data_IF_830648117204
#
_entry.id   IF_830648117204
#
_cell.length_a   1.000
_cell.length_b   1.000
_cell.length_c   1.000
_cell.angle_alpha   90.00
_cell.angle_beta   90.00
_cell.angle_gamma   90.00
#
_symmetry.space_group_name_H-M   'P 1'
#
loop_
_entity.id
_entity.type
_entity.pdbx_description
1 polymer ?
#
# COMPACT_ATOMS: atom_id res chain seq x y z
N UNK A 1 41.83 -10.75 10.01
CA UNK A 1 40.92 -10.96 9.33
C UNK A 1 39.43 -10.27 9.63
N UNK A 2 38.94 -9.21 9.44
CA UNK A 2 37.84 -8.62 9.90
C UNK A 2 36.55 -9.15 8.77
N UNK A 3 36.00 -10.24 9.24
CA UNK A 3 34.78 -10.44 8.53
C UNK A 3 33.86 -9.02 7.68
N UNK A 4 34.06 -9.41 6.37
CA UNK A 4 33.71 -8.15 5.64
C UNK A 4 32.26 -9.17 4.72
N UNK A 5 31.72 -9.26 5.56
CA UNK A 5 30.51 -9.71 4.96
C UNK A 5 29.11 -8.65 5.26
N UNK A 6 28.87 -7.87 4.30
CA UNK A 6 27.87 -6.50 3.83
C UNK A 6 26.77 -6.85 4.59
N UNK A 7 26.57 -6.50 5.53
CA UNK A 7 25.22 -6.32 6.50
C UNK A 7 24.28 -5.62 5.52
N UNK A 8 23.69 -6.73 4.69
CA UNK A 8 22.13 -6.53 3.75
C UNK A 8 21.29 -6.79 4.54
N UNK A 9 20.52 -6.26 4.90
CA UNK A 9 18.92 -6.88 5.72
C UNK A 9 18.38 -7.38 4.75
N UNK A 10 18.08 -8.84 4.49
CA UNK A 10 17.06 -9.26 3.55
C UNK A 10 16.19 -9.50 4.40
N UNK A 11 14.82 -9.20 3.72
CA UNK A 11 13.51 -9.31 4.14
C UNK A 11 13.79 -10.56 3.19
N UNK A 12 13.42 -11.45 3.62
CA UNK A 12 13.42 -13.32 3.22
C UNK A 12 11.36 -12.92 3.04
N UNK A 13 10.52 -13.21 1.94
CA UNK A 13 9.66 -13.91 1.95
C UNK A 13 9.98 -14.80 3.02
N UNK A 14 8.69 -14.25 3.85
CA UNK A 14 9.01 -15.57 5.03
C UNK A 14 8.56 -16.76 4.62
N UNK A 15 9.24 -17.62 5.36
CA UNK A 15 9.25 -18.91 4.87
C UNK A 15 9.67 -19.73 4.13
N UNK A 16 10.23 -19.41 3.44
CA UNK A 16 11.01 -20.07 1.86
C UNK A 16 12.41 -20.01 1.62
N UNK A 17 13.23 -20.49 1.69
CA UNK A 17 15.11 -21.13 1.02
C UNK A 17 15.11 -21.44 -0.14
N UNK A 18 14.33 -20.11 -0.98
CA UNK A 18 14.24 -19.90 -2.58
C UNK A 18 15.80 -18.88 -2.42
N UNK A 19 16.73 -19.16 -3.76
CA UNK A 19 18.01 -18.44 -4.03
C UNK A 19 17.91 -17.01 -4.47
N UNK A 20 18.17 -16.49 -3.64
CA UNK A 20 17.85 -14.81 -3.76
C UNK A 20 18.35 -14.23 -5.11
N UNK A 21 17.42 -13.55 -6.16
CA UNK A 21 18.05 -12.89 -7.02
C UNK A 21 17.61 -11.62 -6.55
N UNK A 22 19.12 -10.59 -6.77
CA UNK A 22 19.19 -9.35 -6.24
C UNK A 22 18.36 -8.58 -7.37
N UNK A 23 17.90 -7.68 -6.54
CA UNK A 23 17.33 -6.66 -7.50
C UNK A 23 17.66 -5.73 -7.53
N UNK A 24 17.99 -4.45 -8.33
CA UNK A 24 18.14 -3.33 -8.68
C UNK A 24 17.32 -2.43 -9.46
N UNK A 25 16.70 -1.53 -9.03
CA UNK A 25 15.87 -0.46 -9.16
C UNK A 25 16.52 0.84 -9.64
N UNK A 26 16.78 0.86 -10.68
CA UNK A 26 17.36 2.06 -11.02
C UNK A 26 16.41 3.18 -11.20
N UNK A 27 16.52 4.18 -10.17
CA UNK A 27 16.31 5.97 -9.93
C UNK A 27 16.54 6.31 -11.57
N UNK A 28 15.38 6.79 -12.08
CA UNK A 28 15.93 7.21 -13.72
C UNK A 28 15.60 8.82 -14.29
N UNK A 29 16.07 9.11 -15.45
CA UNK A 29 15.95 10.72 -15.60
C UNK A 29 17.06 11.41 -14.83
N UNK A 30 16.53 12.78 -14.11
CA UNK A 30 17.34 13.49 -13.61
C UNK A 30 17.90 13.31 -11.92
N UNK A 31 17.67 11.89 -11.58
CA UNK A 31 18.24 11.76 -10.25
C UNK A 31 19.17 10.39 -10.23
N UNK A 32 19.97 11.22 -9.49
CA UNK A 32 21.06 10.11 -9.24
C UNK A 32 21.45 10.15 -7.53
N UNK A 33 20.89 8.57 -7.70
CA UNK A 33 21.41 7.93 -6.63
C UNK A 33 22.44 7.17 -6.36
N UNK A 34 23.46 6.95 -5.18
CA UNK A 34 24.07 5.77 -4.79
C UNK A 34 23.88 4.73 -4.48
N UNK A 35 24.36 3.62 -4.96
CA UNK A 35 24.38 1.97 -4.71
C UNK A 35 25.17 1.80 -3.91
N UNK A 36 24.21 1.52 -2.79
CA UNK A 36 25.44 0.50 -1.52
C UNK A 36 26.31 -0.46 -1.88
N UNK A 37 27.69 -0.30 -1.44
CA UNK A 37 28.17 -1.91 -1.65
C UNK A 37 27.87 -2.67 -1.80
N UNK A 38 26.50 -3.00 -1.14
CA UNK A 38 25.89 -4.75 -1.05
C UNK A 38 25.40 -4.64 -2.51
N UNK A 39 25.00 -3.26 -3.18
CA UNK A 39 24.30 -3.93 -5.10
C UNK A 39 24.80 -3.18 -6.09
N UNK A 40 26.32 -2.93 -6.07
CA UNK A 40 27.26 -2.44 -6.84
C UNK A 40 27.56 -3.09 -7.85
N UNK A 41 28.21 -4.58 -7.20
CA UNK A 41 28.55 -5.93 -8.36
C UNK A 41 27.11 -5.94 -9.06
N UNK A 42 25.82 -6.02 -8.75
CA UNK A 42 24.40 -5.94 -9.68
C UNK A 42 24.60 -4.96 -11.04
N UNK A 43 24.76 -5.11 -12.07
CA UNK A 43 24.85 -4.30 -12.96
C UNK A 43 23.65 -4.63 -13.53
N UNK A 44 22.70 -5.59 -13.27
CA UNK A 44 21.49 -5.61 -14.30
C UNK A 44 19.93 -4.68 -13.54
N UNK A 45 19.42 -3.63 -14.12
CA UNK A 45 18.39 -3.56 -13.95
C UNK A 45 17.23 -4.10 -13.91
N UNK A 46 16.56 -3.84 -12.78
CA UNK A 46 15.10 -5.03 -12.76
C UNK A 46 13.80 -3.43 -12.74
N UNK A 47 13.53 -4.09 -13.94
CA UNK A 47 11.78 -3.69 -14.61
C UNK A 47 11.23 -3.74 -12.95
N UNK A 48 10.76 -2.36 -12.83
CA UNK A 48 9.78 -1.81 -11.65
C UNK A 48 8.46 -2.48 -11.66
N UNK A 49 7.74 -2.92 -13.00
CA UNK A 49 6.96 -3.57 -13.02
C UNK A 49 6.47 -5.15 -13.31
N UNK A 50 7.57 -5.95 -13.44
CA UNK A 50 7.12 -6.94 -13.85
C UNK A 50 8.50 -7.96 -13.24
N UNK A 51 9.27 -7.25 -12.29
CA UNK A 51 10.53 -7.72 -11.42
C UNK A 51 11.81 -8.70 -12.97
N UNK A 52 11.21 -8.14 -14.04
CA UNK A 52 12.40 -8.52 -15.05
C UNK A 52 13.28 -7.97 -15.23
N UNK A 53 14.26 -9.16 -15.97
CA UNK A 53 15.85 -7.75 -16.16
C UNK A 53 15.78 -7.29 -17.39
N UNK A 54 15.90 -6.23 -17.49
CA UNK A 54 16.19 -4.99 -18.35
C UNK A 54 17.78 -5.02 -19.38
N UNK A 55 17.72 -5.49 -20.43
CA UNK A 55 18.99 -5.27 -21.15
C UNK A 55 18.52 -4.51 -22.31
N UNK A 56 19.66 -3.92 -22.84
CA UNK A 56 19.61 -2.88 -24.45
C UNK A 56 18.67 -1.81 -24.00
N UNK A 57 18.84 -1.26 -25.20
CA UNK A 57 17.47 -0.34 -25.00
C UNK A 57 15.74 -0.40 -24.95
N UNK A 58 15.99 -1.29 -24.13
CA UNK A 58 14.62 -1.72 -23.85
C UNK A 58 13.65 -0.89 -22.80
N UNK A 59 14.45 0.04 -22.16
CA UNK A 59 14.05 0.72 -21.30
C UNK A 59 13.15 2.07 -21.13
N UNK A 60 12.60 2.22 -20.42
CA UNK A 60 11.23 2.93 -20.00
C UNK A 60 11.60 3.54 -19.00
N UNK A 61 10.82 5.23 -18.69
CA UNK A 61 10.48 5.21 -17.50
C UNK A 61 9.40 5.43 -16.93
N UNK A 62 9.11 4.93 -15.55
CA UNK A 62 8.05 4.55 -15.21
C UNK A 62 7.80 5.69 -13.97
N UNK A 63 6.60 6.20 -13.92
CA UNK A 63 6.42 7.26 -12.55
C UNK A 63 5.29 6.83 -11.53
N UNK A 64 5.89 6.19 -10.53
CA UNK A 64 4.63 5.77 -9.14
C UNK A 64 3.37 6.46 -9.41
N UNK A 65 3.90 7.76 -8.73
CA UNK A 65 2.59 8.74 -9.21
C UNK A 65 2.88 9.23 -10.59
N UNK A 66 1.79 8.87 -11.77
CA UNK A 66 1.82 9.20 -13.36
C UNK A 66 1.56 10.63 -13.26
N UNK A 67 2.07 11.02 -14.67
CA UNK A 67 2.27 12.74 -14.64
C UNK A 67 1.33 13.50 -14.76
N UNK A 68 0.15 12.70 -15.80
CA UNK A 68 -1.29 13.43 -15.98
C UNK A 68 -1.65 13.69 -14.09
N UNK A 69 -1.08 13.31 -12.78
CA UNK A 69 -1.77 13.20 -11.24
C UNK A 69 -0.77 14.37 -10.90
N UNK A 70 0.34 14.76 -11.64
CA UNK A 70 1.01 15.84 -11.24
C UNK A 70 0.31 16.96 -11.80
N UNK A 71 0.11 17.40 -13.15
CA UNK A 71 -1.11 18.36 -13.99
C UNK A 71 -2.49 18.41 -12.97
N UNK A 72 -2.85 17.43 -13.15
CA UNK A 72 -4.29 17.65 -12.41
C UNK A 72 -4.50 18.24 -11.11
N UNK A 73 -3.32 17.73 -10.38
CA UNK A 73 -2.77 18.29 -9.24
C UNK A 73 -2.24 19.81 -9.05
N UNK A 74 -2.54 20.80 -10.03
CA UNK A 74 -1.95 21.73 -9.99
C UNK A 74 -0.53 22.17 -10.31
N UNK A 75 -0.26 21.29 -11.22
CA UNK A 75 1.00 21.20 -11.67
C UNK A 75 1.72 20.97 -11.16
N UNK A 76 2.46 20.41 -10.04
CA UNK A 76 3.15 20.50 -9.21
C UNK A 76 4.49 19.13 -9.61
N UNK A 77 4.76 19.22 -10.96
CA UNK A 77 5.60 18.01 -10.80
C UNK A 77 7.05 18.73 -10.21
N UNK A 78 7.50 19.98 -10.47
CA UNK A 78 8.76 20.60 -9.94
C UNK A 78 8.46 20.45 -8.11
N UNK A 79 7.50 20.60 -7.86
CA UNK A 79 7.33 20.42 -6.46
C UNK A 79 8.38 19.37 -5.77
N UNK A 80 8.71 19.91 -4.53
CA UNK A 80 9.40 18.32 -3.26
C UNK A 80 8.66 18.24 -3.33
N UNK A 81 9.23 16.22 -3.42
CA UNK A 81 8.00 15.33 -3.00
C UNK A 81 8.62 14.77 -1.49
N UNK A 82 7.40 15.41 -0.17
CA UNK A 82 7.83 15.39 1.24
C UNK A 82 7.98 13.49 1.33
N UNK A 83 7.23 12.91 0.93
CA UNK A 83 7.12 11.65 0.94
C UNK A 83 8.37 10.62 0.77
N UNK A 84 9.55 11.62 0.01
CA UNK A 84 10.61 10.84 -0.62
C UNK A 84 12.05 11.75 0.06
N UNK A 85 11.81 12.29 1.05
CA UNK A 85 13.21 12.93 1.27
C UNK A 85 13.57 11.57 2.25
N UNK A 86 15.31 11.66 1.24
CA UNK A 86 16.12 10.49 2.44
C UNK A 86 16.71 11.15 2.81
N UNK A 87 17.05 12.57 2.63
CA UNK A 87 18.35 13.32 3.47
C UNK A 87 17.82 14.66 3.31
N UNK A 88 18.61 15.45 4.60
CA UNK A 88 18.65 16.91 4.28
C UNK A 88 18.99 17.85 2.53
N UNK A 89 19.68 17.17 2.45
CA UNK A 89 20.13 17.24 0.97
C UNK A 89 20.12 16.86 -0.37
N UNK A 90 19.45 15.78 0.07
CA UNK A 90 18.29 14.73 -1.11
C UNK A 90 17.39 14.17 -0.94
N UNK A 91 16.44 15.89 -1.77
CA UNK A 91 14.62 15.56 -1.43
C UNK A 91 14.43 16.04 -3.26
N UNK A 92 14.09 15.28 -3.80
CA UNK A 92 12.97 14.66 -5.22
C UNK A 92 12.54 15.42 -5.69
N UNK A 93 12.24 16.01 -6.73
CA UNK A 93 10.51 16.63 -7.36
C UNK A 93 9.66 15.75 -7.44
N UNK A 94 8.45 15.57 -7.59
CA UNK A 94 7.47 14.65 -8.18
C UNK A 94 7.67 14.33 -9.67
N UNK A 95 8.00 15.10 -10.33
CA UNK A 95 8.81 14.60 -12.13
C UNK A 95 9.96 13.97 -12.22
N UNK A 96 10.63 14.07 -10.95
CA UNK A 96 12.07 12.91 -10.97
C UNK A 96 11.98 11.79 -10.23
N UNK A 97 10.83 11.21 -9.70
CA UNK A 97 10.68 10.44 -9.38
C UNK A 97 10.10 9.19 -10.12
N UNK A 98 10.89 8.54 -10.90
CA UNK A 98 10.70 7.77 -12.06
C UNK A 98 12.03 6.41 -12.01
N UNK A 99 11.77 5.17 -12.41
CA UNK A 99 11.96 4.29 -12.31
C UNK A 99 12.42 3.41 -13.32
N UNK A 100 13.36 2.45 -14.20
CA UNK A 100 13.18 2.03 -15.24
C UNK A 100 12.46 0.85 -15.05
N UNK A 101 11.66 0.71 -16.37
CA UNK A 101 10.46 -0.59 -16.56
C UNK A 101 11.22 -0.91 -17.94
N UNK A 102 10.44 -1.92 -18.32
CA UNK A 102 10.56 -2.37 -19.92
C UNK A 102 9.39 -1.48 -20.63
N UNK A 103 9.79 -0.91 -21.86
CA UNK A 103 9.08 -0.32 -22.88
C UNK A 103 7.51 -0.78 -23.32
N UNK A 104 7.67 -2.26 -23.46
CA UNK A 104 6.38 -2.82 -23.43
C UNK A 104 5.60 -3.60 -22.30
N UNK A 105 6.49 -3.25 -20.94
CA UNK A 105 5.67 -3.39 -19.77
C UNK A 105 5.02 -1.86 -19.41
N UNK A 106 5.66 -0.91 -19.72
CA UNK A 106 4.99 0.56 -19.49
C UNK A 106 3.58 0.37 -20.40
N UNK A 107 4.16 0.42 -21.29
CA UNK A 107 3.05 0.72 -22.82
C UNK A 107 1.45 -0.38 -22.34
N UNK A 108 1.85 -1.42 -22.23
CA UNK A 108 0.84 -2.15 -21.57
C UNK A 108 0.22 -2.33 -20.45
N UNK A 109 0.34 -1.76 -19.36
CA UNK A 109 0.62 -1.07 -18.19
C UNK A 109 -0.21 -0.19 -17.98
N UNK A 110 0.31 1.24 -18.88
CA UNK A 110 -0.28 2.16 -18.80
C UNK A 110 -2.07 1.82 -19.45
N UNK A 111 -1.92 0.77 -21.14
CA UNK A 111 -3.92 0.88 -21.19
C UNK A 111 -4.20 0.11 -20.27
N UNK A 112 -4.02 -0.88 -19.61
CA UNK A 112 -4.44 -1.48 -18.72
C UNK A 112 -4.94 -1.13 -16.96
N UNK A 113 -4.02 -0.27 -16.77
CA UNK A 113 -4.25 -0.02 -15.40
C UNK A 113 -4.39 1.51 -15.25
N UNK A 114 -2.98 2.39 -15.89
CA UNK A 114 -3.52 4.11 -15.92
C UNK A 114 -4.80 4.47 -16.90
N UNK A 115 -4.70 3.98 -17.86
CA UNK A 115 -5.74 5.05 -18.63
C UNK A 115 -7.06 4.23 -18.08
N UNK A 116 -7.76 3.76 -17.90
CA UNK A 116 -8.72 3.57 -17.21
C UNK A 116 -8.91 4.05 -15.88
N UNK A 117 -8.46 4.46 -15.20
CA UNK A 117 -8.48 5.11 -13.52
C UNK A 117 -8.02 6.78 -13.88
N UNK A 118 -7.87 6.87 -15.02
CA UNK A 118 -7.55 8.55 -15.11
C UNK A 118 -8.83 9.57 -14.93
N UNK A 119 -9.87 8.95 -15.54
CA UNK A 119 -10.98 9.53 -15.73
C UNK A 119 -11.78 8.98 -14.42
N UNK A 120 -11.78 7.53 -13.55
CA UNK A 120 -11.93 7.44 -12.04
C UNK A 120 -11.33 8.11 -11.32
N UNK A 121 -10.30 8.46 -10.78
CA UNK A 121 -9.51 9.22 -9.82
C UNK A 121 -9.90 10.54 -10.24
N UNK A 122 -10.20 11.32 -10.84
CA UNK A 122 -10.59 12.57 -11.40
C UNK A 122 -11.98 12.69 -11.03
N UNK A 123 -12.62 11.81 -11.28
CA UNK A 123 -14.34 11.99 -10.80
C UNK A 123 -14.16 11.94 -9.18
N UNK A 124 -13.48 10.85 -8.75
CA UNK A 124 -13.55 10.69 -7.17
C UNK A 124 -12.91 11.82 -6.26
N UNK A 125 -11.96 12.82 -6.97
CA UNK A 125 -11.63 13.87 -6.26
C UNK A 125 -12.50 15.16 -6.68
N UNK A 126 -12.91 15.08 -8.02
CA UNK A 126 -14.03 16.29 -7.85
C UNK A 126 -15.70 16.02 -7.16
N UNK A 127 -15.58 15.00 -6.75
CA UNK A 127 -16.60 14.68 -5.80
C UNK A 127 -17.43 13.96 -7.63
N UNK A 128 -17.72 13.15 -7.94
CA UNK A 128 -18.67 12.29 -8.66
C UNK A 128 -18.60 11.58 -8.74
N UNK A 129 -20.24 10.97 -8.87
CA UNK A 129 -20.19 9.05 -8.64
C UNK A 129 -19.26 8.33 -9.74
N UNK A 130 -19.03 7.33 -8.93
CA UNK A 130 -18.20 6.10 -9.78
C UNK A 130 -18.64 4.87 -9.95
N UNK A 131 -19.05 4.21 -11.13
CA UNK A 131 -19.72 2.66 -11.08
C UNK A 131 -18.73 2.06 -10.49
N UNK A 132 -19.19 0.59 -10.47
CA UNK A 132 -18.43 -0.57 -9.76
C UNK A 132 -16.63 -0.25 -10.81
N UNK A 133 -16.99 -0.64 -12.15
CA UNK A 133 -15.63 -0.89 -13.11
C UNK A 133 -15.30 0.27 -12.49
N UNK A 134 -15.30 1.51 -12.43
CA UNK A 134 -14.65 2.83 -12.35
C UNK A 134 -13.81 2.52 -10.41
N UNK A 135 -14.88 2.40 -9.74
CA UNK A 135 -13.78 1.79 -8.60
C UNK A 135 -12.81 0.55 -8.32
N UNK A 136 -13.02 -0.59 -9.57
CA UNK A 136 -11.61 -1.08 -9.88
C UNK A 136 -10.81 -0.96 -10.16
N UNK A 137 -11.13 0.18 -11.20
CA UNK A 137 -10.18 0.93 -12.02
C UNK A 137 -9.18 1.50 -10.98
N UNK A 138 -10.11 2.96 -10.28
CA UNK A 138 -9.23 3.26 -9.20
C UNK A 138 -8.42 2.46 -8.22
N UNK A 139 -8.99 1.20 -7.48
CA UNK A 139 -8.61 0.36 -6.91
C UNK A 139 -7.08 -0.62 -7.19
N UNK A 140 -7.41 -0.99 -8.50
CA UNK A 140 -6.02 -0.97 -9.31
C UNK A 140 -4.76 -0.58 -9.67
N UNK A 141 -5.11 0.94 -10.03
CA UNK A 141 -4.62 2.48 -9.93
C UNK A 141 -3.76 2.53 -8.29
N UNK A 142 -4.21 1.83 -7.37
CA UNK A 142 -4.07 2.25 -5.96
C UNK A 142 -2.92 1.14 -5.68
N UNK A 143 -2.77 0.23 -5.97
CA UNK A 143 -2.45 -1.11 -5.73
C UNK A 143 -1.06 -0.44 -6.58
N UNK A 144 -1.17 -0.05 -7.65
CA UNK A 144 0.28 0.56 -8.69
C UNK A 144 0.99 0.93 -7.67
N UNK A 145 0.34 2.08 -7.21
CA UNK A 145 0.82 3.70 -6.51
C UNK A 145 1.56 2.82 -5.47
N UNK A 146 0.95 2.01 -4.43
CA UNK A 146 1.47 1.59 -3.33
C UNK A 146 2.77 0.42 -3.75
N UNK A 147 2.53 0.02 -4.98
CA UNK A 147 3.65 -1.10 -4.80
C UNK A 147 5.10 -0.18 -5.56
N UNK A 148 4.95 0.35 -6.61
CA UNK A 148 5.68 1.42 -7.20
C UNK A 148 6.46 2.19 -6.18
N UNK A 149 5.89 2.93 -5.00
CA UNK A 149 6.47 3.63 -4.50
C UNK A 149 7.21 3.22 -3.19
N UNK A 150 7.39 1.60 -2.77
CA UNK A 150 8.00 1.07 -1.98
C UNK A 150 8.93 0.74 -2.97
N UNK A 151 9.14 0.16 -4.32
CA UNK A 151 10.64 -0.07 -5.50
C UNK A 151 10.93 1.38 -5.38
N UNK A 152 10.78 2.49 -5.20
CA UNK A 152 11.48 3.79 -5.35
C UNK A 152 11.34 4.47 -3.91
N UNK A 153 11.05 3.98 -3.18
CA UNK A 153 11.85 4.03 -1.75
C UNK A 153 13.04 3.13 -1.06
N UNK A 154 12.86 1.67 -1.98
CA UNK A 154 14.12 1.19 -2.27
C UNK A 154 15.44 1.31 -2.76
N UNK A 155 15.22 1.93 -4.42
CA UNK A 155 16.31 2.73 -4.72
C UNK A 155 16.46 3.36 -4.08
N UNK A 156 15.74 4.30 -3.30
CA UNK A 156 16.07 6.27 -3.00
C UNK A 156 17.02 5.53 -1.58
N UNK A 157 16.97 4.44 -1.13
CA UNK A 157 17.67 4.18 0.38
C UNK A 157 19.12 3.48 0.04
N UNK A 158 19.34 3.58 -1.65
CA UNK A 158 20.90 3.32 -2.27
C UNK A 158 20.61 1.36 -1.94
N UNK A 159 19.42 0.77 -2.08
CA UNK A 159 18.86 -0.43 -1.51
C UNK A 159 19.88 -1.27 -0.37
N UNK A 160 19.91 -0.47 0.37
CA UNK A 160 20.37 -0.92 2.05
C UNK A 160 19.61 -1.86 2.61
N UNK A 161 18.18 -1.80 2.13
CA UNK A 161 16.94 -2.81 2.65
C UNK A 161 16.84 -3.11 1.10
N UNK A 162 17.01 -4.57 1.42
CA UNK A 162 16.53 -6.11 0.40
C UNK A 162 15.23 -6.04 0.62
N UNK A 163 13.84 -6.01 -0.66
CA UNK A 163 12.92 -6.57 0.01
C UNK A 163 12.80 -8.30 -0.58
N UNK A 164 12.14 -9.09 -0.22
CA UNK A 164 11.69 -10.78 0.13
C UNK A 164 10.90 -10.22 -1.26
N UNK A 165 11.51 -10.41 -2.74
CA UNK A 165 10.59 -9.77 -3.58
C UNK A 165 10.16 -11.07 -4.47
N UNK A 166 8.78 -11.43 -4.17
CA UNK A 166 8.14 -12.64 -4.77
C UNK A 166 7.63 -12.07 -5.79
N UNK A 167 7.17 -12.46 -6.49
CA UNK A 167 7.08 -12.60 -7.98
C UNK A 167 5.43 -11.19 -7.88
N UNK A 168 4.67 -11.60 -7.05
CA UNK A 168 3.33 -10.72 -6.11
C UNK A 168 3.80 -9.84 -5.48
N UNK A 169 5.18 -9.08 -5.78
CA UNK A 169 5.17 -7.88 -5.22
C UNK A 169 5.62 -6.77 -6.11
N UNK A 170 5.49 -7.08 -7.45
CA UNK A 170 5.49 -6.33 -8.42
C UNK A 170 3.77 -6.50 -9.08
N UNK A 171 3.91 -4.37 -9.56
CA UNK A 171 2.39 -4.16 -10.05
C UNK A 171 2.05 -5.23 -11.16
N UNK A 172 2.93 -5.55 -11.91
CA UNK A 172 1.83 -6.79 -12.62
C UNK A 172 1.44 -7.66 -12.14
N UNK A 173 2.24 -8.32 -11.08
CA UNK A 173 1.52 -9.28 -10.73
C UNK A 173 0.48 -9.08 -9.25
N UNK A 174 0.83 -8.28 -8.57
CA UNK A 174 -0.06 -7.53 -7.37
C UNK A 174 -0.98 -7.28 -7.77
N UNK A 175 -1.16 -6.23 -8.68
CA UNK A 175 -2.78 -5.74 -8.95
C UNK A 175 -4.14 -6.69 -8.87
N UNK A 176 -4.72 -6.50 -7.91
CA UNK A 176 -6.26 -7.36 -7.83
C UNK A 176 -5.88 -8.83 -7.05
N UNK A 177 -4.49 -8.77 -6.60
CA UNK A 177 -4.50 -10.28 -6.08
C UNK A 177 -4.50 -10.12 -4.21
N UNK A 178 -5.12 -9.12 -3.81
CA UNK A 178 -4.99 -8.84 -2.22
C UNK A 178 -6.06 -7.95 -1.71
N UNK A 179 -6.87 -8.53 -0.62
CA UNK A 179 -7.51 -7.21 -0.07
C UNK A 179 -7.06 -5.74 -0.51
N UNK A 180 -8.39 -5.10 -0.87
CA UNK A 180 -8.32 -3.63 -0.26
C UNK A 180 -9.35 -3.26 0.05
N UNK A 181 -8.48 -2.01 0.90
CA UNK A 181 -9.59 -1.01 1.63
C UNK A 181 -9.05 0.26 1.34
N UNK A 182 -10.09 1.47 1.04
CA UNK A 182 -9.85 2.52 1.19
C UNK A 182 -10.72 3.54 2.34
N UNK A 183 -10.10 4.20 3.12
CA UNK A 183 -11.00 5.17 4.09
C UNK A 183 -10.54 6.79 3.13
N UNK A 184 -11.76 7.39 3.06
CA UNK A 184 -11.76 8.64 1.92
C UNK A 184 -12.17 9.60 2.83
N UNK A 185 -12.04 10.66 2.98
CA UNK A 185 -12.55 11.95 3.12
C UNK A 185 -11.48 13.07 2.88
N UNK A 186 -11.88 14.63 3.13
CA UNK A 186 -11.93 15.46 2.57
C UNK A 186 -11.21 16.45 3.83
N UNK A 187 -10.32 17.59 3.80
CA UNK A 187 -9.43 18.20 4.58
C UNK A 187 -9.65 19.70 3.95
N UNK A 188 -10.02 20.67 5.49
CA UNK A 188 -9.70 21.93 5.00
C UNK A 188 -8.56 22.04 4.70
N UNK A 189 -8.44 23.38 3.71
CA UNK A 189 -6.95 23.91 3.15
C UNK A 189 -5.90 23.18 3.99
N UNK A 190 -4.82 22.74 2.91
CA UNK A 190 -3.54 22.46 3.77
C UNK A 190 -2.87 22.79 1.99
N UNK A 191 -1.14 23.14 2.70
CA UNK A 191 -0.09 23.03 1.59
C UNK A 191 -0.21 21.75 1.36
N UNK A 192 0.75 21.43 -0.15
CA UNK A 192 0.48 21.10 -1.54
C UNK A 192 -0.46 20.15 -1.82
N UNK A 193 -1.26 20.82 -3.06
CA UNK A 193 -2.33 19.42 -3.40
C UNK A 193 -2.00 18.41 -4.20
N UNK A 194 -0.68 17.55 -3.68
CA UNK A 194 -0.40 16.23 -4.00
C UNK A 194 0.61 15.66 -2.90
N UNK A 195 0.12 14.74 -2.01
CA UNK A 195 1.55 14.49 -1.14
C UNK A 195 0.95 12.40 -1.41
N UNK A 196 1.65 12.22 -0.87
CA UNK A 196 1.99 10.40 -0.33
C UNK A 196 2.69 10.43 0.72
N UNK A 197 2.48 9.87 1.80
CA UNK A 197 3.10 9.22 2.98
C UNK A 197 3.45 7.94 3.53
N UNK A 198 4.20 8.05 4.37
CA UNK A 198 5.15 6.63 5.01
C UNK A 198 5.53 5.76 3.72
N UNK A 199 6.17 6.22 2.53
CA UNK A 199 6.98 5.54 1.72
C UNK A 199 8.15 5.23 2.21
N UNK A 200 8.88 6.42 2.51
CA UNK A 200 10.34 5.74 3.24
C UNK A 200 10.52 5.04 4.84
N UNK A 201 9.06 5.05 5.17
CA UNK A 201 9.13 4.34 6.53
C UNK A 201 9.59 2.81 6.48
N UNK A 202 10.37 2.38 7.73
CA UNK A 202 10.69 0.99 7.77
C UNK A 202 9.98 0.10 7.95
N UNK A 203 8.81 0.50 8.59
CA UNK A 203 7.44 -0.44 8.91
C UNK A 203 6.99 -0.81 7.47
N UNK A 204 6.43 0.20 6.81
CA UNK A 204 6.43 0.12 4.97
C UNK A 204 6.78 -0.45 4.31
N UNK A 205 8.42 -0.36 4.55
CA UNK A 205 9.18 -1.09 3.42
C UNK A 205 9.31 -2.33 3.42
N UNK A 206 9.66 -2.94 5.04
CA UNK A 206 9.21 -4.81 5.02
C UNK A 206 8.12 -4.81 5.00
N UNK A 207 6.93 -4.60 5.22
CA UNK A 207 5.98 -4.74 4.95
C UNK A 207 4.80 -3.59 4.38
N UNK A 208 4.69 -3.45 2.56
CA UNK A 208 4.08 -2.49 2.05
C UNK A 208 2.88 -2.66 2.00
N UNK A 209 1.79 -2.43 2.78
CA UNK A 209 0.69 -2.70 2.97
C UNK A 209 -0.66 -1.47 3.00
N UNK A 210 0.11 -0.34 3.40
CA UNK A 210 -0.64 0.64 3.46
C UNK A 210 0.27 2.38 3.25
N UNK A 211 -0.42 2.71 2.60
CA UNK A 211 -0.30 4.35 2.25
C UNK A 211 -1.28 5.27 2.46
N UNK A 212 -0.79 6.62 2.79
CA UNK A 212 -1.69 7.78 2.49
C UNK A 212 -1.87 8.32 1.32
N UNK A 213 -2.39 8.75 0.60
CA UNK A 213 -2.96 9.64 -1.00
C UNK A 213 -3.46 10.70 -0.08
N UNK A 214 -2.93 11.80 -1.08
CA UNK A 214 -3.67 13.29 -0.91
C UNK A 214 -3.63 13.74 -2.58
N UNK A 215 -4.78 14.00 -3.12
CA UNK A 215 -4.80 14.89 -4.10
C UNK A 215 -5.91 16.11 -3.75
N UNK A 216 -5.63 17.22 -4.57
CA UNK A 216 -6.27 18.78 -3.78
C UNK A 216 -6.62 18.50 -2.29
N UNK A 217 -7.77 18.01 -2.22
CA UNK A 217 -8.67 18.60 -0.44
C UNK A 217 -9.24 16.89 -0.70
N UNK A 218 -9.15 15.76 -1.29
CA UNK A 218 -9.71 14.54 -1.14
C UNK A 218 -8.12 13.44 -0.56
N UNK A 219 -8.31 12.52 0.34
CA UNK A 219 -7.39 12.18 1.41
C UNK A 219 -7.80 10.73 1.05
N UNK A 220 -7.33 9.83 0.64
CA UNK A 220 -7.54 8.26 0.52
C UNK A 220 -6.06 7.71 1.63
N UNK A 221 -6.79 7.04 2.75
CA UNK A 221 -5.76 5.57 3.28
C UNK A 221 -6.13 5.09 2.76
N UNK A 222 -5.40 4.35 2.09
CA UNK A 222 -5.03 2.85 0.99
C UNK A 222 -4.71 1.82 1.80
N UNK A 223 -5.41 0.47 2.12
CA UNK A 223 -4.07 -0.68 2.56
C UNK A 223 -4.55 -1.48 1.52
N UNK A 224 -3.63 -2.55 1.17
CA UNK A 224 -3.70 -3.89 0.23
C UNK A 224 -2.88 -4.75 0.73
N UNK A 225 -3.57 -5.90 1.59
CA UNK A 225 -2.26 -7.02 2.01
C UNK A 225 -3.46 -7.87 2.07
N UNK A 226 -2.43 -9.17 2.37
CA UNK A 226 -3.41 -10.85 2.60
C UNK A 226 -4.61 -10.63 3.39
N UNK A 227 -5.38 -11.61 3.30
CA UNK A 227 -6.39 -11.80 4.47
C UNK A 227 -6.97 -10.58 5.11
N UNK A 228 -6.69 -8.92 4.95
CA UNK A 228 -6.60 -8.07 5.35
C UNK A 228 -8.47 -7.68 5.49
N UNK A 229 -9.24 -8.51 4.79
CA UNK A 229 -10.55 -8.59 5.08
C UNK A 229 -11.16 -9.49 5.21
N UNK A 230 -10.49 -10.60 5.90
CA UNK A 230 -10.81 -12.16 6.08
C UNK A 230 -11.96 -12.12 7.21
N UNK A 231 -11.72 -11.39 8.31
CA UNK A 231 -12.60 -11.57 9.68
C UNK A 231 -13.89 -10.42 9.11
N UNK A 232 -13.89 -9.56 8.44
CA UNK A 232 -15.15 -8.54 8.02
C UNK A 232 -16.02 -9.25 6.93
N UNK A 233 -15.60 -9.88 6.05
CA UNK A 233 -16.23 -10.82 5.37
C UNK A 233 -16.64 -12.17 5.58
N UNK A 234 -15.76 -12.66 6.53
CA UNK A 234 -16.06 -14.32 6.67
C UNK A 234 -15.54 -14.92 5.89
N UNK A 235 -14.26 -14.48 5.75
CA UNK A 235 -13.44 -15.21 4.31
C UNK A 235 -12.03 -16.09 5.38
N UNK A 236 -11.93 -17.05 4.15
CA UNK A 236 -10.47 -17.80 5.02
C UNK A 236 -9.47 -17.27 5.09
N UNK A 237 -8.34 -17.80 5.73
CA UNK A 237 -7.11 -17.13 5.98
C UNK A 237 -6.49 -18.09 6.66
N UNK A 238 -5.07 -17.91 6.34
CA UNK A 238 -4.14 -18.80 6.46
C UNK A 238 -3.69 -18.97 7.75
N UNK A 239 -3.50 -19.54 8.53
CA UNK A 239 -2.70 -19.07 9.97
C UNK A 239 -1.12 -20.40 10.16
N UNK A 240 -0.69 -20.07 10.99
CA UNK A 240 0.38 -21.29 11.73
C UNK A 240 -0.16 -22.22 12.46
N UNK A 241 -0.22 -23.61 12.13
CA UNK A 241 -0.71 -24.62 13.00
C UNK A 241 0.57 -25.69 12.74
N UNK A 242 0.94 -26.00 14.36
CA UNK A 242 2.13 -26.91 14.24
C UNK A 242 3.38 -26.63 13.23
N UNK A 243 3.91 -25.71 13.25
CA UNK A 243 4.94 -24.67 12.51
C UNK A 243 4.81 -24.72 10.50
N UNK A 244 3.79 -25.21 9.95
CA UNK A 244 2.70 -25.30 9.07
C UNK A 244 2.11 -24.23 9.01
N UNK A 245 1.69 -23.01 7.30
CA UNK A 245 0.69 -22.58 7.26
C UNK A 245 -0.42 -23.24 7.00
N UNK A 246 -1.05 -23.10 7.36
CA UNK A 246 -2.16 -23.82 7.52
C UNK A 246 -3.48 -23.44 6.57
N UNK A 247 -4.57 -23.35 5.45
CA UNK A 247 -5.62 -22.61 5.44
C UNK A 247 -6.67 -22.98 6.11
N UNK A 248 -7.64 -22.18 6.90
CA UNK A 248 -9.18 -22.27 7.60
C UNK A 248 -9.77 -21.45 6.48
N UNK A 249 -10.88 -22.50 6.20
CA UNK A 249 -12.09 -22.04 5.49
C UNK A 249 -12.71 -20.65 6.72
N UNK A 250 -13.59 -19.56 5.29
CA UNK A 250 -14.08 -19.04 6.12
C UNK A 250 -16.02 -19.51 6.04
N UNK A 251 -16.28 -18.84 7.47
CA UNK A 251 -17.97 -19.09 7.68
C UNK A 251 -18.56 -18.38 6.37
N UNK A 252 -18.41 -17.68 5.71
CA UNK A 252 -18.69 -16.71 4.46
C UNK A 252 -20.16 -15.76 5.51
N UNK A 253 -20.24 -15.78 6.53
CA UNK A 253 -20.99 -14.11 7.37
C UNK A 253 -20.06 -12.81 7.58
N UNK A 254 -20.45 -12.22 7.18
CA UNK A 254 -19.88 -10.64 7.40
C UNK A 254 -20.24 -10.28 9.04
N UNK A 255 -19.25 -9.99 9.07
CA UNK A 255 -18.90 -9.03 10.67
C UNK A 255 -19.80 -7.39 10.13
N UNK A 256 -19.73 -7.45 11.79
CA UNK A 256 -19.96 -5.69 11.66
C UNK A 256 -18.90 -5.27 11.89
N UNK A 257 -19.11 -3.75 10.88
CA UNK A 257 -17.73 -3.02 10.78
C UNK A 257 -16.04 -3.72 10.41
N UNK A 258 -15.13 -3.83 11.00
CA UNK A 258 -14.03 -4.72 10.47
C UNK A 258 -13.55 -6.38 11.11
N UNK A 259 -14.50 -6.17 12.24
CA UNK A 259 -14.96 -7.82 13.33
C UNK A 259 -14.17 -7.55 14.16
N UNK A 260 -12.48 -7.13 14.00
CA UNK A 260 -11.59 -7.20 14.58
C UNK A 260 -10.95 -5.86 15.11
N UNK A 261 -11.51 -4.94 14.34
CA UNK A 261 -11.15 -3.21 14.72
C UNK A 261 -11.94 -2.39 14.51
N UNK A 262 -11.95 -1.11 15.09
CA UNK A 262 -12.59 -0.09 14.11
C UNK A 262 -12.19 1.39 13.50
N UNK A 263 -12.29 2.58 12.43
CA UNK A 263 -11.97 3.39 11.95
C UNK A 263 -11.93 4.38 12.62
N UNK A 264 -10.44 5.54 13.24
CA UNK A 264 -10.31 6.55 13.51
C UNK A 264 -11.00 7.87 13.00
N UNK A 265 -11.44 7.41 11.56
CA UNK A 265 -11.49 8.95 11.05
C UNK A 265 -12.82 8.64 10.98
N UNK A 266 -13.54 10.01 11.82
CA UNK A 266 -15.04 9.31 12.09
C UNK A 266 -16.25 10.26 10.51
N UNK A 267 -16.81 9.13 10.38
CA UNK A 267 -18.06 9.17 9.33
C UNK A 267 -17.07 9.38 7.78
N UNK A 268 -15.88 8.84 7.71
CA UNK A 268 -15.05 8.63 6.44
C UNK A 268 -15.91 7.67 5.77
N UNK A 269 -15.82 7.88 4.36
CA UNK A 269 -16.19 6.87 3.45
C UNK A 269 -15.52 5.41 3.09
N UNK A 270 -15.49 5.00 3.58
CA UNK A 270 -15.06 3.39 3.70
C UNK A 270 -15.37 2.12 2.83
N UNK A 271 -14.57 1.53 1.63
CA UNK A 271 -14.77 0.94 0.78
C UNK A 271 -13.68 0.02 0.36
N UNK A 272 -14.07 -1.38 0.89
CA UNK A 272 -13.95 -2.53 0.55
C UNK A 272 -13.80 -3.39 -0.75
N UNK A 273 -12.52 -3.83 -1.14
CA UNK A 273 -12.92 -5.21 -1.88
C UNK A 273 -12.13 -6.04 -1.59
N UNK A 274 -12.89 -7.45 -1.24
CA UNK A 274 -12.49 -8.87 -0.76
C UNK A 274 -11.95 -9.46 -1.62
N UNK A 275 -10.51 -9.99 -1.92
CA UNK A 275 -9.71 -10.75 -3.21
C UNK A 275 -9.08 -12.09 -2.45
N UNK A 276 -9.49 -13.08 -3.51
CA UNK A 276 -9.03 -14.09 -3.29
C UNK A 276 -8.58 -14.80 -4.43
N UNK A 277 -8.37 -13.89 -5.94
CA UNK A 277 -7.90 -14.40 -7.20
C UNK A 277 -6.58 -14.88 -6.94
N UNK A 278 -5.69 -14.81 -5.86
CA UNK A 278 -4.60 -15.71 -5.68
C UNK A 278 -4.42 -16.90 -5.09
N UNK A 279 -5.21 -16.95 -4.00
CA UNK A 279 -4.89 -18.56 -3.27
C UNK A 279 -6.47 -19.10 -4.11
N UNK A 280 -7.03 -18.91 -4.83
CA UNK A 280 -7.68 -20.01 -5.92
C UNK A 280 -6.73 -20.31 -6.64
N UNK A 281 -5.77 -19.78 -7.29
CA UNK A 281 -4.50 -19.85 -8.45
C UNK A 281 -4.16 -21.31 -7.33
N UNK A 282 -3.72 -20.79 -6.09
CA UNK A 282 -2.93 -22.19 -5.31
C UNK A 282 -3.86 -23.29 -4.65
N UNK A 283 -5.16 -23.50 -5.15
CA UNK A 283 -5.98 -24.20 -5.01
C UNK A 283 -6.90 -24.30 -4.08
N UNK A 284 -6.74 -23.09 -2.92
CA UNK A 284 -8.12 -22.52 -1.98
C UNK A 284 -9.20 -21.73 -1.98
N UNK A 285 -9.64 -22.52 -1.54
CA UNK A 285 -11.31 -21.85 -2.64
C UNK A 285 -12.51 -21.84 -0.96
N UNK A 286 -13.05 -20.14 -1.06
CA UNK A 286 -13.63 -19.90 -0.17
C UNK A 286 -14.61 -19.72 -1.08
N UNK A 287 -16.02 -19.91 -0.26
CA UNK A 287 -17.54 -20.09 -0.48
C UNK A 287 -18.11 -18.42 -0.16
N UNK A 288 -18.36 -17.43 -0.52
CA UNK A 288 -18.64 -16.11 -0.29
C UNK A 288 -19.38 -15.87 -0.89
N UNK A 289 -20.56 -14.76 -0.49
CA UNK A 289 -21.17 -14.18 -1.41
C UNK A 289 -20.37 -12.48 -1.61
N UNK A 290 -19.46 -12.22 -1.14
CA UNK A 290 -18.64 -11.58 -1.23
C UNK A 290 -17.49 -11.62 -2.43
N UNK A 291 -17.46 -12.56 -2.94
CA UNK A 291 -16.33 -12.76 -4.17
C UNK A 291 -17.18 -13.26 -5.39
N UNK A 292 -16.67 -13.48 -6.17
CA UNK A 292 -17.03 -14.35 -7.74
C UNK A 292 -16.42 -15.36 -7.80
N UNK A 293 -16.70 -16.32 -9.02
CA UNK A 293 -15.98 -17.06 -9.25
C UNK A 293 -14.63 -17.02 -9.55
N UNK A 294 -13.89 -16.44 -10.45
CA UNK A 294 -12.52 -16.16 -10.22
C UNK A 294 -11.95 -15.82 -9.13
N UNK A 295 -12.34 -15.06 -7.75
CA UNK A 295 -12.05 -15.10 -6.84
C UNK A 295 -11.90 -13.79 -6.36
N UNK A 296 -12.70 -12.67 -7.37
CA UNK A 296 -12.65 -11.31 -7.07
C UNK A 296 -13.63 -11.00 -6.57
N UNK A 297 -13.50 -9.82 -5.85
CA UNK A 297 -14.40 -8.66 -4.99
C UNK A 297 -15.52 -8.15 -5.65
N UNK A 298 -16.51 -8.46 -4.92
CA UNK A 298 -17.61 -7.06 -5.39
C UNK A 298 -16.53 -6.43 -4.33
N UNK A 299 -17.54 -4.61 -4.56
CA UNK A 299 -17.12 -3.59 -3.58
C UNK A 299 -18.13 -3.33 -2.91
N UNK A 300 -18.01 -3.55 -1.88
CA UNK A 300 -18.43 -2.75 -0.80
C UNK A 300 -18.29 -1.29 -0.27
N UNK A 301 -19.22 -0.96 0.22
CA UNK A 301 -19.39 0.21 1.56
C UNK A 301 -19.92 0.08 3.12
N UNK A 302 -19.20 0.49 3.97
CA UNK A 302 -19.67 0.27 5.35
C UNK A 302 -20.01 1.18 5.37
N UNK A 303 -21.94 1.22 5.48
CA UNK A 303 -22.82 2.20 6.03
C UNK A 303 -23.20 1.75 7.67
N UNK A 304 -22.91 2.44 8.58
CA UNK A 304 -22.92 2.17 10.30
C UNK A 304 -21.95 1.13 10.30
N UNK A 305 -22.36 -0.01 10.67
CA UNK A 305 -21.61 -1.26 10.68
C UNK A 305 -22.23 -1.97 9.53
N UNK A 306 -22.63 -2.24 8.73
CA UNK A 306 -22.91 -3.26 7.73
C UNK A 306 -22.41 -2.71 6.56
N UNK A 307 -21.60 -3.94 5.65
CA UNK A 307 -21.22 -4.05 4.59
C UNK A 307 -22.18 -3.78 3.61
N UNK A 308 -22.51 -3.10 2.65
CA UNK A 308 -23.50 -2.70 1.64
C UNK A 308 -22.72 -3.66 -0.29
N UNK A 309 -23.13 -4.00 -0.52
CA UNK A 309 -22.50 -4.34 -1.86
C UNK A 309 -22.94 -2.89 -2.71
N UNK A 310 -21.98 -2.19 -3.41
CA UNK A 310 -22.32 -0.91 -4.04
C UNK A 310 -22.24 -1.15 -5.56
N UNK A 311 -23.22 -1.16 -6.48
CA UNK A 311 -22.85 -0.61 -7.88
C UNK A 311 -22.54 0.51 -8.26
N UNK A 312 -22.33 1.72 -7.83
CA UNK A 312 -22.03 3.21 -7.84
C UNK A 312 -21.82 3.65 -6.07
N UNK A 313 -20.80 5.03 -6.46
CA UNK A 313 -20.55 5.24 -4.87
C UNK A 313 -20.64 6.51 -5.28
N UNK A 314 -20.97 7.28 -4.08
CA UNK A 314 -21.41 9.01 -4.53
C UNK A 314 -20.48 9.92 -3.57
N UNK A 315 -19.45 10.38 -4.03
CA UNK A 315 -17.88 11.28 -3.99
C UNK A 315 -18.53 12.53 -3.45
N UNK A 316 -19.29 13.21 -3.84
CA UNK A 316 -19.85 14.48 -3.56
C UNK A 316 -20.07 15.15 -2.42
N UNK A 317 -20.87 13.94 -1.21
CA UNK A 317 -20.64 14.55 0.38
C UNK A 317 -19.30 13.07 1.17
N UNK A 318 -18.63 14.15 1.56
CA UNK A 318 -17.27 13.46 2.22
C UNK A 318 -17.60 14.20 3.54
N UNK A 319 -17.30 13.62 4.34
CA UNK A 319 -16.65 14.24 5.66
C UNK A 319 -15.36 15.21 5.82
N UNK A 320 -15.29 16.49 6.05
CA UNK A 320 -14.24 17.36 5.84
C UNK A 320 -13.82 17.56 7.41
N UNK A 321 -12.65 17.08 7.16
CA UNK A 321 -12.08 17.74 8.87
C UNK A 321 -10.77 18.79 8.20
N UNK A 322 -10.49 19.06 9.85
CA UNK A 322 -9.06 19.96 9.60
C UNK A 322 -8.76 19.21 9.37
N UNK A 323 -7.45 20.17 8.16
CA UNK A 323 -5.74 19.68 7.63
C UNK A 323 -4.91 18.46 9.26
N UNK A 324 -4.84 19.74 9.96
CA UNK A 324 -3.62 18.99 11.21
C UNK A 324 -4.68 17.76 11.39
N UNK A 325 -5.97 17.86 11.98
CA UNK A 325 -5.88 16.32 12.44
C UNK A 325 -6.49 15.35 11.45
N UNK A 326 -7.15 15.82 10.23
CA UNK A 326 -6.95 15.06 9.41
C UNK A 326 -5.62 13.94 8.76
N UNK A 327 -4.58 15.09 8.96
CA UNK A 327 -3.00 14.24 8.56
C UNK A 327 -2.97 13.30 9.84
N UNK A 328 -2.87 13.79 11.02
CA UNK A 328 -2.89 13.02 11.75
C UNK A 328 -3.58 11.91 12.50
N UNK A 329 -4.69 11.71 11.82
CA UNK A 329 -5.60 10.74 11.78
C UNK A 329 -5.10 9.49 10.81
N UNK A 330 -4.96 10.35 9.26
CA UNK A 330 -4.82 9.17 8.16
C UNK A 330 -3.49 8.95 8.63
N UNK A 331 -2.17 9.51 9.10
CA UNK A 331 -1.08 8.58 9.84
C UNK A 331 -1.47 7.67 10.48
N UNK A 332 -2.28 7.58 11.06
CA UNK A 332 -2.30 7.01 12.73
C UNK A 332 -3.33 5.59 11.96
N UNK A 333 -4.12 5.60 11.66
CA UNK A 333 -4.71 4.77 10.24
C UNK A 333 -3.47 3.73 9.20
N UNK A 334 -2.87 4.42 8.48
CA UNK A 334 -1.85 3.83 8.11
C UNK A 334 -0.67 3.17 9.01
N UNK A 335 -0.17 3.44 9.91
CA UNK A 335 0.48 2.83 10.79
C UNK A 335 -0.54 1.73 11.40
N UNK A 336 -1.33 1.70 12.06
CA UNK A 336 -2.23 0.58 12.33
C UNK A 336 -2.16 -0.29 11.31
N UNK A 337 -2.85 -0.25 10.11
CA UNK A 337 -2.68 -1.00 8.82
C UNK A 337 -1.43 -2.29 8.15
N UNK A 338 -0.43 -1.36 8.62
CA UNK A 338 1.14 -1.44 8.76
C UNK A 338 1.09 -2.73 9.86
N UNK A 339 1.12 -2.28 11.12
CA UNK A 339 1.61 -3.31 12.38
C UNK A 339 0.43 -4.05 12.07
N UNK A 340 -1.21 -4.39 11.73
CA UNK A 340 -2.08 -5.69 11.39
C UNK A 340 -1.58 -6.18 10.42
N UNK A 341 -0.93 -5.64 9.35
CA UNK A 341 -0.29 -6.49 8.07
C UNK A 341 0.83 -7.57 8.72
N UNK A 342 1.92 -6.59 9.73
CA UNK A 342 2.85 -7.10 9.89
C UNK A 342 2.46 -8.24 10.98
N UNK A 343 1.52 -8.36 12.09
CA UNK A 343 0.79 -8.91 12.83
C UNK A 343 0.55 -10.32 12.22
N UNK A 344 -0.56 -10.61 11.08
CA UNK A 344 -0.91 -11.34 10.31
C UNK A 344 0.08 -12.04 9.68
N UNK A 345 1.16 -11.81 9.20
CA UNK A 345 2.45 -11.76 8.47
C UNK A 345 3.05 -12.87 9.46
N UNK A 346 3.09 -12.64 10.81
CA UNK A 346 3.45 -13.17 11.57
C UNK A 346 3.05 -14.80 12.43
N UNK A 347 1.93 -14.13 12.16
CA UNK A 347 0.74 -15.92 12.31
C UNK A 347 0.51 -16.62 11.39
N UNK A 348 0.68 -16.02 9.99
CA UNK A 348 1.12 -17.24 9.83
C UNK A 348 2.72 -18.33 9.27
N UNK A 349 3.36 -17.52 9.27
CA UNK A 349 4.96 -17.65 8.64
C UNK A 349 5.84 -17.35 9.60
N UNK A 350 5.36 -16.46 10.83
CA UNK A 350 6.48 -15.92 11.90
C UNK A 350 7.44 -16.49 12.42
N UNK A 351 8.67 -15.89 12.50
CA UNK A 351 9.73 -17.14 13.09
C UNK A 351 10.52 -15.92 14.12
N UNK A 352 11.38 -16.32 14.86
CA UNK A 352 12.07 -15.74 16.00
C UNK A 352 13.04 -14.65 14.85
N UNK A 353 13.42 -14.95 14.11
CA UNK A 353 14.54 -13.89 13.00
C UNK A 353 13.58 -13.41 11.80
N UNK A 354 11.94 -13.04 12.06
CA UNK A 354 11.58 -12.76 11.20
C UNK A 354 11.97 -11.54 10.94
N UNK A 355 12.60 -10.68 9.48
CA UNK A 355 13.34 -9.44 9.01
C UNK A 355 12.00 -8.07 9.66
N UNK A 356 10.91 -8.76 9.10
CA UNK A 356 9.60 -7.70 9.47
C UNK A 356 9.32 -7.28 10.22
N UNK A 357 9.44 -8.07 11.77
CA UNK A 357 8.99 -7.54 12.65
C UNK A 357 10.21 -6.50 13.21
N UNK A 358 11.45 -6.47 12.29
CA UNK A 358 12.11 -5.44 13.41
C UNK A 358 11.97 -4.14 13.13
N UNK A 359 11.02 -3.97 12.32
CA UNK A 359 10.22 -2.23 12.25
C UNK A 359 9.07 -2.12 13.25
N UNK A 360 8.52 -3.18 14.38
CA UNK A 360 7.39 -3.20 14.61
C UNK A 360 7.19 -2.40 16.01
N UNK A 361 8.22 -2.36 16.95
CA UNK A 361 8.66 -1.36 17.92
C UNK A 361 8.49 0.07 17.54
N UNK A 362 9.42 0.55 16.34
CA UNK A 362 9.09 1.91 16.01
C UNK A 362 7.76 1.98 15.60
N UNK A 363 7.43 1.40 15.35
CA UNK A 363 5.89 1.03 14.69
C UNK A 363 4.86 1.95 15.69
N UNK A 364 5.16 1.13 16.58
CA UNK A 364 4.29 1.22 17.46
C UNK A 364 4.93 2.33 18.77
N UNK A 365 5.79 2.99 18.42
CA UNK A 365 6.48 4.53 19.00
C UNK A 365 5.64 5.50 18.04
N UNK A 366 5.91 5.27 17.00
CA UNK A 366 5.01 6.23 16.37
C UNK A 366 3.75 6.15 16.61
N UNK A 367 2.78 4.71 16.53
CA UNK A 367 1.75 5.14 16.64
C UNK A 367 1.38 5.73 18.32
N UNK A 368 2.09 5.17 19.25
CA UNK A 368 1.89 6.11 20.24
C UNK A 368 1.90 7.87 20.37
N UNK A 369 3.04 8.07 19.67
CA UNK A 369 3.06 9.55 19.36
C UNK A 369 2.06 9.94 18.64
N UNK A 370 1.22 9.35 17.91
CA UNK A 370 0.50 10.17 17.04
C UNK A 370 -0.71 10.12 18.01
N UNK A 371 -1.05 8.87 18.43
CA UNK A 371 -2.63 9.19 19.79
C UNK A 371 -2.20 10.26 20.19
N UNK A 372 -1.15 10.54 21.06
CA UNK A 372 -1.33 11.48 21.26
C UNK A 372 -1.00 13.07 20.94
N UNK A 373 -0.53 12.88 19.55
CA UNK A 373 -0.57 14.22 18.97
C UNK A 373 -2.49 14.08 18.50
N UNK A 374 -3.01 13.37 18.28
CA UNK A 374 -4.81 13.42 17.66
C UNK A 374 -5.07 13.92 19.19
N UNK A 375 -4.88 13.45 20.24
CA UNK A 375 -5.48 13.62 21.62
C UNK A 375 -5.45 15.17 21.80
N UNK A 376 -4.18 16.18 21.54
CA UNK A 376 -4.08 17.39 21.88
C UNK A 376 -4.68 17.92 20.76
N UNK A 377 -4.90 17.69 19.61
CA UNK A 377 -5.77 18.05 18.51
C UNK A 377 -6.62 18.57 18.83
N UNK A 378 -7.58 17.17 19.53
CA UNK A 378 -9.10 17.03 20.24
C UNK A 378 -9.29 18.03 21.31
N UNK A 379 -8.34 18.61 21.68
CA UNK A 379 -8.86 19.53 22.81
C UNK A 379 -8.56 18.66 24.39
N UNK A 380 -7.26 17.62 24.06
CA UNK A 380 -7.02 16.95 25.46
C UNK A 380 -7.93 15.50 25.55
N UNK A 381 -8.94 15.78 24.89
CA UNK A 381 -10.04 14.32 24.86
C UNK A 381 -9.39 13.17 24.04
N UNK A 382 -8.66 11.78 25.50
CA UNK A 382 -7.64 10.70 25.02
C UNK A 382 -8.70 10.03 24.10
N UNK A 383 -8.00 9.48 22.99
CA UNK A 383 -8.56 8.08 21.95
C UNK A 383 -7.88 7.15 22.72
N UNK A 384 -8.80 6.17 22.62
CA UNK A 384 -8.32 4.65 22.93
C UNK A 384 -6.99 4.16 21.97
N UNK A 385 -6.13 3.63 22.92
CA UNK A 385 -4.80 3.24 22.60
C UNK A 385 -5.03 1.87 21.55
N UNK A 386 -5.68 0.77 22.10
CA UNK A 386 -6.05 -0.16 20.56
C UNK A 386 -7.28 0.73 20.21
N UNK A 387 -6.58 -0.25 18.72
CA UNK A 387 -7.99 -0.13 17.66
C UNK A 387 -8.91 -1.60 17.19
N UNK A 388 -8.30 -2.13 18.48
CA UNK A 388 -8.81 -3.51 18.39
C UNK A 388 -10.52 -3.57 18.82
N UNK A 389 -10.87 -4.06 18.56
CA UNK A 389 -12.49 -4.49 19.55
C UNK A 389 -12.40 -5.23 20.19
N UNK A 390 -12.45 -5.55 21.43
CA UNK A 390 -12.62 -6.42 22.64
C UNK A 390 -13.22 -7.11 21.92
N UNK A 391 -13.24 -8.28 21.42
CA UNK A 391 -14.06 -9.66 21.11
C UNK A 391 -15.58 -9.93 21.91
N UNK A 392 -16.54 -10.25 20.91
CA UNK A 392 -17.72 -10.71 22.01
C UNK A 392 -17.37 -11.30 23.26
#
# INVERSE_FOLDING_TARGET
MIDVTPLVEVARPAGENLPFIPRRFQAGGRLEIADSAGIQNTFITTCVLCGGVIAGEEASLEHPLPQWLHKYAGDVGERKASAFRVSETIQPTWRQLSLNSHKECNRLFARKIEDPSITAVKAMVDGGRLTWTQLDAAFDWLDKIKSASAHMATALRGHNIRLGYGDISFPNKRVGAFDRLAIIYRISDGRPPLDLWDCLNDGFLTTPSAITLRVKDLVIVYSSSTFLLSTAFGLGKSMNQNGSATYIPGAGIFAPGFGTRFCRIPSAKILAQPMRRQYQKEGWLDHSPALQKNGDGRVYELIGSRWIRVRSCDFSVLPKLNSRLGYALAALETVEWIILSKEQDEARYGTPESFFLKSLPALHDEKRQLIKYVTDLRGGLPISESDRTTGP
#
